data_IF_603317822741
#
_entry.id   IF_603317822741
#
_cell.length_a   1.000
_cell.length_b   1.000
_cell.length_c   1.000
_cell.angle_alpha   90.00
_cell.angle_beta   90.00
_cell.angle_gamma   90.00
#
_symmetry.space_group_name_H-M   'P 1'
#
loop_
_entity.id
_entity.type
_entity.pdbx_description
1 polymer ?
#
# COMPACT_ATOMS: atom_id res chain seq x y z
N UNK A 1 20.82 85.90 4.53
CA UNK A 1 22.02 87.13 3.72
C UNK A 1 22.83 86.13 2.89
N UNK A 2 23.39 85.52 1.92
CA UNK A 2 22.83 86.63 0.32
C UNK A 2 23.54 85.74 -0.33
N UNK A 3 22.99 85.49 -1.30
CA UNK A 3 22.65 85.56 -2.83
C UNK A 3 24.04 85.55 -3.47
N UNK A 4 24.46 84.22 -4.07
CA UNK A 4 24.15 83.99 -5.55
C UNK A 4 24.68 84.95 -6.80
N UNK A 5 25.15 84.85 -8.12
CA UNK A 5 25.09 85.78 -9.46
C UNK A 5 26.51 86.01 -9.69
N UNK A 6 27.05 85.53 -10.81
CA UNK A 6 26.90 85.30 -12.44
C UNK A 6 28.12 84.75 -13.10
N UNK A 7 28.07 83.91 -14.24
CA UNK A 7 27.78 83.69 -14.92
C UNK A 7 28.21 84.34 -16.21
N UNK A 8 29.18 83.80 -17.36
CA UNK A 8 28.78 83.88 -18.82
C UNK A 8 30.17 83.03 -19.34
N UNK A 9 30.27 81.62 -20.13
CA UNK A 9 29.46 81.53 -21.20
C UNK A 9 29.93 82.01 -22.61
N UNK A 10 30.80 80.64 -23.86
CA UNK A 10 30.67 81.35 -24.72
C UNK A 10 31.20 79.86 -25.30
N UNK A 11 30.99 78.48 -26.02
CA UNK A 11 30.38 78.46 -27.23
C UNK A 11 31.24 77.70 -27.94
N UNK A 12 31.46 76.45 -28.39
CA UNK A 12 31.60 76.37 -29.48
C UNK A 12 30.69 74.61 -29.85
N UNK A 13 30.07 74.86 -31.01
CA UNK A 13 29.06 74.22 -31.97
C UNK A 13 29.84 72.92 -33.32
N UNK A 14 29.69 72.17 -32.94
CA UNK A 14 30.20 71.38 -34.30
C UNK A 14 30.02 69.48 -34.04
N UNK A 15 28.73 69.28 -34.16
CA UNK A 15 28.44 68.39 -35.45
C UNK A 15 28.80 67.22 -35.60
N UNK A 16 28.46 65.89 -35.17
CA UNK A 16 28.69 65.02 -35.68
C UNK A 16 27.14 63.84 -35.49
N UNK A 17 26.65 63.71 -36.39
CA UNK A 17 25.48 63.04 -36.05
C UNK A 17 26.03 61.40 -36.80
N UNK A 18 26.26 60.05 -35.80
CA UNK A 18 26.17 59.17 -36.06
C UNK A 18 25.13 58.22 -35.32
N UNK A 19 23.98 58.01 -35.74
CA UNK A 19 23.01 56.87 -35.12
C UNK A 19 24.32 55.71 -34.48
N UNK A 20 23.99 55.36 -33.51
CA UNK A 20 23.91 53.89 -32.81
C UNK A 20 23.29 53.84 -31.60
N UNK A 21 22.33 52.62 -32.09
CA UNK A 21 21.03 52.16 -31.37
C UNK A 21 21.71 52.70 -29.36
N UNK A 22 20.95 53.56 -28.33
CA UNK A 22 20.32 53.04 -27.44
C UNK A 22 20.38 51.68 -27.61
N UNK A 23 21.06 50.95 -26.59
CA UNK A 23 20.45 49.08 -26.29
C UNK A 23 18.77 49.29 -25.57
N UNK A 24 18.19 48.85 -26.65
CA UNK A 24 17.07 48.28 -26.22
C UNK A 24 16.74 48.48 -25.08
N UNK A 25 16.11 48.59 -24.02
CA UNK A 25 15.39 48.18 -22.58
C UNK A 25 15.84 46.80 -22.72
N UNK A 26 16.82 46.81 -21.56
CA UNK A 26 16.80 44.86 -21.39
C UNK A 26 15.52 44.83 -20.62
N UNK A 27 14.69 44.28 -21.45
CA UNK A 27 13.09 43.85 -21.05
C UNK A 27 13.32 43.66 -19.25
N UNK A 28 13.00 44.20 -18.42
CA UNK A 28 12.52 43.62 -16.85
C UNK A 28 12.32 42.14 -16.77
N UNK A 29 13.67 41.56 -16.52
CA UNK A 29 13.76 40.18 -16.26
C UNK A 29 13.77 39.84 -14.96
N UNK A 30 11.64 40.07 -14.22
CA UNK A 30 11.43 39.46 -13.26
C UNK A 30 11.68 38.27 -12.97
N UNK A 31 12.42 37.34 -11.96
CA UNK A 31 12.55 35.94 -12.40
C UNK A 31 11.60 35.21 -11.71
N UNK A 32 11.19 34.53 -12.02
CA UNK A 32 10.02 33.17 -11.14
C UNK A 32 11.37 32.18 -10.63
N UNK A 33 10.61 31.23 -9.73
CA UNK A 33 10.83 30.27 -8.96
C UNK A 33 10.84 29.36 -8.74
N UNK A 34 11.54 27.77 -9.18
CA UNK A 34 11.19 26.38 -8.39
C UNK A 34 12.03 25.62 -8.33
N UNK A 35 11.03 25.15 -7.38
CA UNK A 35 11.75 24.57 -5.54
C UNK A 35 11.00 23.12 -5.79
N UNK A 36 12.03 22.31 -4.76
CA UNK A 36 11.54 21.19 -4.54
C UNK A 36 11.99 20.11 -5.54
N UNK A 37 10.84 18.78 -5.99
CA UNK A 37 11.59 17.73 -6.26
C UNK A 37 11.91 17.91 -8.07
N UNK A 38 12.79 18.86 -8.56
CA UNK A 38 13.21 19.66 -10.02
C UNK A 38 14.40 19.26 -10.08
N UNK A 39 15.10 18.71 -10.99
CA UNK A 39 16.64 18.38 -11.19
C UNK A 39 17.91 19.91 -11.01
N UNK A 40 16.92 20.55 -10.92
CA UNK A 40 17.51 21.70 -11.14
C UNK A 40 16.71 23.19 -10.54
N UNK A 41 16.65 22.96 -9.31
CA UNK A 41 15.97 23.95 -8.45
C UNK A 41 16.64 25.68 -8.28
N UNK A 42 15.53 26.23 -8.44
CA UNK A 42 16.21 28.12 -8.15
C UNK A 42 15.47 29.52 -9.30
N UNK A 43 16.26 30.05 -9.16
CA UNK A 43 15.75 31.50 -9.87
C UNK A 43 15.75 31.44 -11.30
N UNK A 44 14.80 31.50 -12.01
CA UNK A 44 15.04 31.48 -13.46
C UNK A 44 14.17 32.90 -13.77
N UNK A 45 14.99 33.24 -15.35
CA UNK A 45 14.24 34.59 -15.84
C UNK A 45 12.80 34.53 -16.45
N UNK A 46 12.00 35.23 -16.18
CA UNK A 46 10.63 35.00 -16.86
C UNK A 46 11.05 35.93 -18.30
N UNK A 47 10.41 35.16 -19.01
CA UNK A 47 10.14 35.71 -20.69
C UNK A 47 9.12 35.38 -21.23
N UNK A 48 8.61 36.11 -21.84
CA UNK A 48 6.86 35.56 -23.10
C UNK A 48 6.42 35.11 -22.35
N UNK A 49 5.60 34.26 -22.92
CA UNK A 49 4.65 33.67 -22.58
C UNK A 49 5.17 31.92 -22.10
N UNK A 50 5.33 32.27 -20.77
CA UNK A 50 5.70 30.71 -20.49
C UNK A 50 4.51 30.10 -19.59
N UNK A 51 4.83 28.83 -19.83
CA UNK A 51 3.77 27.71 -18.55
C UNK A 51 4.87 26.87 -17.57
N UNK A 52 3.71 26.96 -16.49
CA UNK A 52 4.37 25.97 -15.66
C UNK A 52 5.35 24.46 -16.05
N UNK A 53 4.67 23.84 -16.83
CA UNK A 53 5.38 22.84 -17.93
C UNK A 53 6.47 23.08 -18.60
N UNK A 54 6.35 24.56 -19.00
CA UNK A 54 7.80 25.32 -19.57
C UNK A 54 8.66 25.38 -18.55
N UNK A 55 8.49 25.96 -17.31
CA UNK A 55 9.37 25.87 -16.42
C UNK A 55 9.95 24.93 -15.64
N UNK A 56 8.99 24.26 -15.35
CA UNK A 56 9.88 22.67 -15.25
C UNK A 56 10.69 22.14 -16.20
N UNK A 57 10.60 21.76 -17.46
CA UNK A 57 11.58 22.02 -18.38
C UNK A 57 12.58 22.44 -18.26
N UNK A 58 12.71 23.87 -17.88
CA UNK A 58 13.83 24.75 -18.09
C UNK A 58 14.70 24.52 -16.98
N UNK A 59 14.19 23.93 -15.73
CA UNK A 59 14.20 23.63 -14.57
C UNK A 59 15.33 21.65 -14.67
N UNK A 60 14.97 21.38 -15.82
CA UNK A 60 15.60 20.20 -16.55
C UNK A 60 14.78 19.07 -15.67
N UNK A 61 13.46 19.45 -15.62
CA UNK A 61 12.15 18.36 -15.56
C UNK A 61 12.37 17.89 -14.08
N UNK A 62 11.48 17.04 -13.48
CA UNK A 62 11.17 16.29 -12.12
C UNK A 62 12.55 15.28 -12.10
N UNK A 63 12.43 15.37 -10.57
CA UNK A 63 13.40 14.26 -10.20
C UNK A 63 12.73 13.09 -10.40
N UNK A 64 12.75 12.15 -9.99
CA UNK A 64 12.29 10.33 -9.94
C UNK A 64 11.48 10.28 -9.25
N UNK A 65 11.62 11.40 -7.80
CA UNK A 65 10.55 11.09 -6.74
C UNK A 65 9.61 12.08 -6.62
N UNK A 66 9.58 13.05 -7.76
CA UNK A 66 8.63 13.74 -7.83
C UNK A 66 7.33 13.54 -7.32
N UNK A 67 6.39 14.32 -7.19
CA UNK A 67 4.83 14.29 -7.32
C UNK A 67 4.28 14.88 -8.50
N UNK A 68 4.29 14.35 -9.68
CA UNK A 68 4.00 14.71 -10.65
C UNK A 68 2.53 14.69 -11.58
N UNK A 69 1.52 14.26 -10.32
CA UNK A 69 0.43 14.94 -10.21
C UNK A 69 0.01 15.90 -9.36
N UNK A 70 0.59 16.09 -8.75
CA UNK A 70 0.37 18.22 -7.68
C UNK A 70 1.34 18.49 -7.68
N UNK A 71 1.77 19.80 -7.91
CA UNK A 71 2.50 21.10 -7.53
C UNK A 71 1.47 22.51 -6.09
N UNK A 72 2.29 22.66 -6.28
CA UNK A 72 1.77 24.28 -5.55
C UNK A 72 2.56 25.42 -6.85
N UNK A 73 1.44 26.73 -6.87
CA UNK A 73 2.14 27.51 -7.26
C UNK A 73 1.56 28.82 -6.33
N UNK A 74 2.87 29.90 -6.40
CA UNK A 74 2.61 30.61 -5.42
C UNK A 74 2.68 32.03 -6.04
N UNK A 75 1.41 33.01 -5.77
CA UNK A 75 1.53 34.41 -6.83
C UNK A 75 0.76 35.22 -5.86
N UNK A 76 1.97 36.18 -5.15
CA UNK A 76 1.95 36.86 -4.23
C UNK A 76 1.29 36.55 -3.25
N UNK A 77 -0.40 37.12 -2.56
CA UNK A 77 -0.53 36.01 -1.91
C UNK A 77 -1.38 34.82 -1.86
N UNK A 78 -1.46 34.44 -3.36
CA UNK A 78 -2.57 33.78 -3.44
C UNK A 78 -1.84 32.11 -3.61
N UNK A 79 -2.02 31.04 -3.41
CA UNK A 79 -1.71 29.86 -3.67
C UNK A 79 -2.41 29.19 -4.55
N UNK A 80 -2.08 28.25 -5.88
CA UNK A 80 -3.20 27.77 -6.47
C UNK A 80 -2.19 25.96 -6.25
N UNK A 81 -3.00 25.09 -6.47
CA UNK A 81 -3.04 23.55 -6.40
C UNK A 81 -2.63 23.63 -8.25
N UNK A 82 -2.24 22.88 -8.85
CA UNK A 82 -1.47 22.29 -10.09
C UNK A 82 -1.64 21.30 -9.72
N UNK A 83 -2.78 20.62 -10.97
CA UNK A 83 -2.78 19.27 -11.29
C UNK A 83 -1.47 18.51 -12.23
N UNK A 84 -2.01 17.68 -12.45
CA UNK A 84 -1.09 16.76 -13.87
C UNK A 84 -1.24 17.55 -14.87
N UNK A 85 -2.65 17.60 -15.12
CA UNK A 85 -2.90 18.25 -16.47
C UNK A 85 -1.69 19.91 -16.33
N UNK A 86 -1.87 20.75 -15.86
CA UNK A 86 -1.30 21.97 -15.04
C UNK A 86 0.37 21.50 -15.56
N UNK A 87 0.64 20.47 -15.09
CA UNK A 87 2.55 20.48 -14.91
C UNK A 87 2.61 19.82 -16.31
N UNK A 88 2.07 19.75 -17.22
CA UNK A 88 2.50 18.74 -18.47
C UNK A 88 1.71 19.91 -19.39
N UNK A 89 0.76 20.60 -19.59
CA UNK A 89 0.22 21.42 -20.43
C UNK A 89 1.42 22.41 -20.90
N UNK A 90 1.72 23.10 -22.38
CA UNK A 90 2.33 24.26 -22.37
C UNK A 90 1.25 24.80 -23.79
N UNK A 91 2.08 25.96 -23.75
CA UNK A 91 0.92 26.87 -24.61
C UNK A 91 0.07 27.81 -24.14
N UNK A 92 -0.65 28.16 -24.84
CA UNK A 92 -2.53 28.28 -24.54
C UNK A 92 -3.20 27.58 -23.55
N UNK A 93 -3.22 26.33 -23.32
CA UNK A 93 -3.89 25.79 -22.51
C UNK A 93 -2.68 25.47 -20.95
N UNK A 94 -1.46 26.09 -21.15
CA UNK A 94 -1.09 25.47 -19.66
C UNK A 94 -1.16 26.78 -19.17
N UNK A 95 -1.39 26.27 -17.47
CA UNK A 95 -0.66 26.90 -16.78
C UNK A 95 0.52 28.46 -16.80
N UNK A 96 -0.17 29.76 -17.22
CA UNK A 96 1.38 30.94 -17.57
C UNK A 96 1.71 31.09 -16.03
N UNK A 97 3.13 30.85 -16.10
CA UNK A 97 3.77 31.11 -15.43
C UNK A 97 4.17 32.81 -15.27
N UNK A 98 4.04 33.58 -13.81
CA UNK A 98 4.31 35.32 -14.09
C UNK A 98 5.89 35.42 -13.36
N UNK A 99 5.97 36.83 -13.37
CA UNK A 99 7.09 37.17 -12.52
C UNK A 99 6.95 37.26 -10.66
N UNK A 100 7.90 36.83 -10.02
CA UNK A 100 7.54 36.83 -8.88
C UNK A 100 6.81 35.35 -8.47
N UNK A 101 6.24 34.61 -9.41
CA UNK A 101 5.83 33.04 -9.14
C UNK A 101 6.59 32.26 -8.32
N UNK A 102 6.28 31.24 -7.70
CA UNK A 102 6.99 30.13 -6.86
C UNK A 102 6.12 29.22 -7.08
N UNK A 103 6.60 28.34 -8.01
CA UNK A 103 6.13 26.78 -8.49
C UNK A 103 7.17 25.89 -7.25
N UNK A 104 6.55 24.66 -6.31
CA UNK A 104 6.75 24.17 -5.80
C UNK A 104 6.29 22.62 -6.20
N UNK A 105 7.67 22.02 -6.33
CA UNK A 105 7.09 20.50 -6.56
C UNK A 105 7.37 19.78 -5.31
N UNK A 106 6.64 19.13 -5.26
CA UNK A 106 6.64 18.37 -3.70
C UNK A 106 6.96 16.46 -3.83
N UNK A 107 7.49 16.29 -2.80
CA UNK A 107 8.09 14.21 -3.49
C UNK A 107 6.80 14.06 -3.27
N UNK A 108 6.39 13.12 -4.10
CA UNK A 108 5.11 12.12 -4.82
C UNK A 108 5.08 11.20 -4.16
N UNK A 109 3.96 10.53 -3.59
CA UNK A 109 3.90 9.69 -1.88
C UNK A 109 3.37 8.45 -3.08
N UNK A 110 3.99 7.96 -2.08
CA UNK A 110 3.04 5.85 -2.46
C UNK A 110 2.55 5.94 -1.11
N UNK A 111 1.01 5.26 -1.52
CA UNK A 111 0.52 4.62 0.10
C UNK A 111 0.62 3.59 0.65
N UNK A 112 0.93 3.45 1.83
CA UNK A 112 0.32 1.84 2.54
C UNK A 112 -0.88 1.77 2.81
N UNK A 113 -1.78 0.73 2.49
CA UNK A 113 -2.82 0.35 2.88
C UNK A 113 -2.82 -0.92 3.42
N UNK A 114 -4.07 -0.92 4.24
CA UNK A 114 -4.29 -2.31 4.88
C UNK A 114 -3.89 -2.65 6.33
N UNK A 115 -3.76 -3.88 6.28
CA UNK A 115 -3.35 -4.10 7.73
C UNK A 115 -2.05 -4.41 8.07
N UNK A 116 -1.58 -2.99 7.85
CA UNK A 116 -0.49 -2.49 8.55
C UNK A 116 -0.93 -1.60 9.48
N UNK A 117 0.06 -1.34 10.75
CA UNK A 117 0.34 -0.40 12.17
C UNK A 117 0.25 1.49 11.61
N UNK A 118 0.14 1.80 10.94
CA UNK A 118 0.33 3.31 10.43
C UNK A 118 0.15 3.23 8.99
N UNK A 119 -1.29 3.00 8.24
CA UNK A 119 -1.36 3.14 6.95
C UNK A 119 -1.53 5.04 6.71
N UNK A 120 -1.45 4.75 5.54
CA UNK A 120 -1.14 6.03 5.46
C UNK A 120 -0.16 6.44 4.02
N UNK A 121 -0.38 8.22 3.56
CA UNK A 121 1.11 8.61 2.62
C UNK A 121 2.13 8.47 3.00
N UNK A 122 3.33 8.05 2.12
CA UNK A 122 4.11 8.15 2.64
C UNK A 122 5.44 8.89 1.03
N UNK A 123 5.75 9.93 1.39
CA UNK A 123 7.15 10.88 0.63
C UNK A 123 8.18 9.70 0.76
N UNK A 124 8.61 8.63 0.18
CA UNK A 124 9.76 8.35 0.33
C UNK A 124 10.71 8.19 -0.51
N UNK A 125 11.95 8.52 -0.71
CA UNK A 125 12.73 8.50 -1.95
C UNK A 125 13.38 7.03 -2.29
N UNK A 126 12.75 6.79 -3.36
CA UNK A 126 13.66 5.14 -3.83
C UNK A 126 13.17 4.54 -2.82
N UNK A 127 11.78 4.16 -2.65
CA UNK A 127 11.49 3.09 -1.48
C UNK A 127 10.86 2.16 -2.29
N UNK A 128 11.55 0.99 -1.35
CA UNK A 128 11.26 -0.38 -1.97
C UNK A 128 9.61 -0.94 -1.09
N UNK A 129 8.88 -2.53 -1.18
CA UNK A 129 8.13 -2.61 -0.67
C UNK A 129 8.68 -2.43 0.51
N UNK A 130 9.79 -3.39 0.95
CA UNK A 130 10.48 -3.57 2.41
C UNK A 130 10.60 -2.21 3.21
N UNK A 131 10.99 -1.36 2.59
CA UNK A 131 11.43 0.33 3.05
C UNK A 131 9.96 0.81 3.69
N UNK A 132 8.77 0.82 2.62
CA UNK A 132 7.78 1.08 2.91
C UNK A 132 6.42 0.53 3.99
N UNK A 133 6.55 -0.73 4.33
CA UNK A 133 5.84 -1.28 5.31
C UNK A 133 7.21 -1.31 6.40
N UNK A 134 8.12 -1.03 6.43
CA UNK A 134 8.85 -0.67 7.56
C UNK A 134 8.03 1.01 8.17
N UNK A 135 7.87 1.69 6.95
CA UNK A 135 8.00 3.31 7.73
C UNK A 135 6.35 3.38 8.36
N UNK A 136 5.44 2.09 7.47
CA UNK A 136 4.18 1.82 7.86
C UNK A 136 4.55 1.00 9.53
N UNK A 137 5.63 1.49 10.09
CA UNK A 137 5.27 0.71 11.50
C UNK A 137 5.64 -0.73 11.16
N UNK A 138 5.51 -1.78 10.04
CA UNK A 138 5.50 -2.79 10.04
C UNK A 138 3.87 -3.83 9.73
N UNK A 139 3.82 -4.53 9.65
CA UNK A 139 2.22 -5.54 9.42
C UNK A 139 1.50 -5.82 10.82
N UNK A 140 0.72 -5.32 10.73
CA UNK A 140 -0.28 -5.79 11.66
C UNK A 140 -0.37 -7.67 11.80
N UNK A 141 -0.73 -8.08 13.74
CA UNK A 141 -0.97 -9.46 13.06
C UNK A 141 -1.84 -10.53 12.72
N UNK A 142 -2.46 -9.55 12.02
CA UNK A 142 -3.95 -9.84 11.28
C UNK A 142 -3.38 -9.61 9.45
N UNK A 143 -2.38 -9.35 9.45
CA UNK A 143 -2.59 -8.95 7.86
C UNK A 143 -1.73 -10.53 7.31
N UNK A 144 -2.75 -10.20 5.92
CA UNK A 144 -1.52 -11.57 5.09
C UNK A 144 -0.94 -10.71 4.22
N UNK A 145 0.20 -11.17 4.34
CA UNK A 145 1.52 -11.20 3.41
C UNK A 145 1.77 -11.77 2.13
N UNK A 146 0.86 -12.56 1.96
CA UNK A 146 1.23 -13.60 1.23
C UNK A 146 0.36 -13.23 0.23
N UNK A 147 -1.02 -12.41 0.44
CA UNK A 147 -1.45 -11.76 -0.81
C UNK A 147 -1.16 -10.48 -0.95
N UNK A 148 -0.12 -9.95 -0.61
CA UNK A 148 0.00 -8.52 -0.84
C UNK A 148 0.46 -8.07 -1.68
N UNK A 149 0.11 -6.55 -2.61
CA UNK A 149 -0.10 -6.29 -3.94
C UNK A 149 0.32 -4.78 -3.90
N UNK A 150 0.78 -4.46 -5.25
CA UNK A 150 1.24 -2.78 -5.22
C UNK A 150 0.09 -2.93 -6.78
N UNK A 151 -0.59 -2.09 -6.41
CA UNK A 151 -1.84 -1.11 -7.34
C UNK A 151 -1.25 -0.16 -7.85
N UNK A 152 -0.79 -0.01 -9.73
CA UNK A 152 0.19 1.27 -10.14
C UNK A 152 -0.45 1.27 -11.38
N UNK A 153 -1.26 2.47 -11.61
CA UNK A 153 -1.48 2.78 -13.35
C UNK A 153 -2.53 1.74 -13.70
N UNK A 154 -3.30 1.11 -12.29
CA UNK A 154 -4.80 0.18 -12.92
C UNK A 154 -4.23 -1.22 -13.11
N UNK A 155 -2.99 -1.16 -12.78
CA UNK A 155 -2.50 -2.69 -12.87
C UNK A 155 -2.18 -3.35 -11.16
N UNK A 156 -2.20 -4.52 -11.14
CA UNK A 156 -2.00 -4.94 -9.72
C UNK A 156 -0.90 -6.04 -9.87
N UNK A 157 0.27 -5.94 -9.33
CA UNK A 157 1.52 -6.61 -9.21
C UNK A 157 1.82 -7.10 -7.48
N UNK A 158 1.52 -8.36 -7.70
CA UNK A 158 1.52 -9.19 -6.48
C UNK A 158 2.75 -9.18 -6.01
N UNK A 159 3.45 -9.20 -4.51
CA UNK A 159 4.66 -9.23 -3.77
C UNK A 159 4.20 -10.19 -2.75
N UNK A 160 5.26 -11.23 -2.68
CA UNK A 160 5.40 -11.60 -1.56
C UNK A 160 6.24 -11.36 -0.29
N UNK A 161 5.18 -10.16 0.63
CA UNK A 161 5.53 -9.16 1.41
C UNK A 161 6.38 -9.95 2.43
N UNK A 162 5.75 -11.51 3.18
CA UNK A 162 6.43 -11.74 3.78
C UNK A 162 8.33 -12.01 4.02
N UNK A 163 8.12 -12.63 2.74
CA UNK A 163 9.72 -12.84 2.62
C UNK A 163 10.31 -11.77 2.04
N UNK A 164 10.21 -10.97 1.01
CA UNK A 164 10.52 -9.73 0.96
C UNK A 164 11.14 -8.37 2.31
N UNK A 165 9.77 -8.72 3.52
CA UNK A 165 10.46 -8.02 5.16
C UNK A 165 11.46 -9.13 5.71
N UNK A 166 11.88 -10.42 5.40
CA UNK A 166 12.40 -11.14 5.98
C UNK A 166 14.07 -11.04 5.44
N UNK A 167 13.83 -10.40 4.13
CA UNK A 167 15.41 -10.19 3.85
C UNK A 167 15.40 -11.51 2.71
N UNK A 168 14.47 -12.34 2.86
CA UNK A 168 14.85 -13.92 2.14
C UNK A 168 15.36 -13.19 0.65
N UNK A 169 16.77 -14.46 0.41
CA UNK A 169 17.75 -14.36 -0.54
C UNK A 169 16.58 -15.06 -2.25
N UNK A 170 17.15 -14.09 -3.18
CA UNK A 170 16.60 -14.98 -4.14
C UNK A 170 15.13 -13.77 -4.27
N UNK A 171 14.69 -13.70 -3.29
CA UNK A 171 13.28 -13.03 -3.53
C UNK A 171 13.22 -11.12 -3.90
N UNK A 172 12.50 -11.25 -5.33
CA UNK A 172 12.49 -10.01 -5.88
C UNK A 172 11.34 -8.82 -5.16
N UNK A 173 11.91 -7.71 -4.64
CA UNK A 173 12.09 -6.56 -3.95
C UNK A 173 11.82 -5.14 -4.48
N UNK A 174 10.65 -5.15 -5.29
CA UNK A 174 10.07 -4.18 -6.37
C UNK A 174 10.02 -2.77 -5.87
N UNK A 175 10.96 -1.80 -6.64
CA UNK A 175 10.86 -0.39 -5.99
C UNK A 175 9.49 -0.18 -6.77
N UNK A 176 8.97 0.84 -5.71
CA UNK A 176 7.68 1.39 -5.44
C UNK A 176 7.86 2.89 -6.38
N UNK A 177 6.63 3.27 -6.74
CA UNK A 177 6.44 4.91 -7.53
C UNK A 177 5.83 5.46 -6.94
N UNK A 178 6.34 7.03 -7.21
CA UNK A 178 5.07 7.78 -7.15
C UNK A 178 3.79 7.80 -7.42
N UNK A 179 2.71 7.74 -6.44
CA UNK A 179 1.20 6.94 -6.52
C UNK A 179 0.97 5.93 -6.44
N UNK A 180 1.72 4.90 -6.05
CA UNK A 180 1.50 3.51 -5.80
C UNK A 180 0.72 2.99 -5.19
N UNK A 181 -0.03 2.40 -4.95
CA UNK A 181 -0.97 1.61 -3.55
C UNK A 181 -0.14 0.87 -2.95
N UNK A 182 0.69 0.11 -2.16
CA UNK A 182 1.03 -0.75 -1.54
C UNK A 182 -0.17 -1.27 -0.51
N UNK A 183 -1.18 -2.61 -0.93
CA UNK A 183 -2.09 -3.05 -0.29
C UNK A 183 -1.79 -4.09 0.61
N UNK A 184 -1.72 -4.29 2.12
CA UNK A 184 -1.83 -5.46 2.76
C UNK A 184 -3.06 -5.83 2.88
N UNK A 185 -3.79 -6.94 2.09
CA UNK A 185 -4.96 -7.40 2.75
C UNK A 185 -4.83 -7.91 4.42
N UNK A 186 -6.44 -8.48 5.06
CA UNK A 186 -6.36 -8.96 6.17
C UNK A 186 -6.59 -10.45 5.46
N UNK A 187 -5.79 -11.02 6.74
CA UNK A 187 -6.09 -12.08 6.97
C UNK A 187 -7.26 -13.16 7.00
N UNK A 188 -7.57 -13.42 5.75
CA UNK A 188 -8.90 -14.80 5.90
C UNK A 188 -8.69 -15.89 7.35
N UNK A 189 -9.70 -15.30 8.26
CA UNK A 189 -9.56 -16.35 9.62
C UNK A 189 -10.63 -17.55 8.82
N UNK A 190 -10.09 -18.48 9.00
CA UNK A 190 -10.53 -19.71 8.97
C UNK A 190 -10.29 -20.89 10.23
N UNK A 191 -11.56 -21.47 9.64
CA UNK A 191 -11.90 -22.83 10.61
C UNK A 191 -11.97 -23.95 9.88
N UNK A 192 -11.39 -25.17 10.19
CA UNK A 192 -11.72 -26.55 9.92
C UNK A 192 -13.00 -27.49 10.63
N UNK A 193 -13.59 -28.14 9.89
CA UNK A 193 -14.50 -28.68 10.64
C UNK A 193 -14.53 -30.47 10.45
N UNK A 194 -14.23 -31.43 10.97
CA UNK A 194 -13.97 -32.62 10.44
C UNK A 194 -14.84 -33.91 11.35
N UNK A 195 -15.12 -34.93 10.56
CA UNK A 195 -15.77 -35.84 11.14
C UNK A 195 -17.10 -35.85 10.78
N UNK A 196 -18.30 -36.28 11.52
CA UNK A 196 -19.29 -36.74 11.46
C UNK A 196 -20.47 -35.83 11.04
N UNK A 197 -19.98 -35.06 10.15
CA UNK A 197 -20.82 -33.48 9.42
C UNK A 197 -21.30 -34.05 7.96
N UNK A 198 -22.32 -33.33 7.30
CA UNK A 198 -22.32 -33.63 6.04
C UNK A 198 -21.29 -33.16 4.89
N UNK A 199 -20.79 -32.29 5.21
CA UNK A 199 -19.50 -30.73 4.43
C UNK A 199 -18.37 -31.28 5.07
N UNK A 200 -17.75 -31.65 5.75
CA UNK A 200 -16.11 -31.22 6.39
C UNK A 200 -15.51 -30.71 5.33
N UNK A 201 -14.43 -29.71 5.85
CA UNK A 201 -13.67 -29.02 5.09
C UNK A 201 -13.01 -27.58 6.06
N UNK A 202 -12.97 -27.32 5.14
CA UNK A 202 -12.06 -25.82 5.74
C UNK A 202 -13.49 -24.30 5.61
N UNK A 203 -13.31 -23.66 6.25
CA UNK A 203 -14.44 -22.74 6.22
C UNK A 203 -13.78 -20.87 6.84
N UNK A 204 -14.03 -20.38 6.01
CA UNK A 204 -13.94 -18.99 6.21
C UNK A 204 -14.95 -18.17 7.19
N UNK A 205 -14.80 -17.54 8.41
CA UNK A 205 -15.52 -17.36 9.42
C UNK A 205 -15.95 -15.79 8.60
N UNK A 206 -16.66 -15.64 8.79
CA UNK A 206 -17.41 -14.21 8.47
C UNK A 206 -18.15 -13.60 9.91
N UNK A 207 -18.08 -12.26 10.35
CA UNK A 207 -18.40 -11.85 11.18
C UNK A 207 -20.16 -11.67 10.94
N UNK A 208 -20.73 -11.67 11.77
CA UNK A 208 -21.92 -11.57 11.64
C UNK A 208 -22.88 -12.80 11.59
N UNK A 209 -21.81 -13.44 10.87
CA UNK A 209 -22.74 -15.18 10.07
C UNK A 209 -22.00 -16.44 10.68
N UNK A 210 -20.31 -16.42 10.49
CA UNK A 210 -20.09 -17.71 10.78
C UNK A 210 -19.11 -16.96 12.12
N UNK A 211 -19.69 -16.69 13.43
CA UNK A 211 -18.29 -16.98 14.21
C UNK A 211 -18.58 -17.87 15.30
N UNK A 212 -19.43 -18.60 15.37
CA UNK A 212 -20.00 -19.60 16.78
C UNK A 212 -19.97 -21.24 15.98
N UNK A 213 -19.61 -21.69 16.75
CA UNK A 213 -19.41 -23.33 16.31
C UNK A 213 -20.56 -23.86 15.70
N UNK A 214 -21.66 -23.66 16.68
CA UNK A 214 -23.32 -23.68 16.09
C UNK A 214 -23.57 -23.75 14.49
N UNK A 215 -23.05 -22.21 14.13
CA UNK A 215 -23.11 -21.78 12.79
C UNK A 215 -22.22 -22.20 11.83
N UNK A 216 -21.07 -22.74 12.33
CA UNK A 216 -20.02 -23.76 11.44
C UNK A 216 -20.27 -24.99 11.25
N UNK A 217 -21.48 -25.51 12.39
CA UNK A 217 -21.82 -27.24 11.98
C UNK A 217 -23.07 -26.92 11.05
N UNK A 218 -24.10 -25.72 10.70
CA UNK A 218 -24.89 -25.46 10.46
C UNK A 218 -24.35 -24.82 8.92
N UNK A 219 -23.68 -24.69 8.88
CA UNK A 219 -22.10 -24.33 7.71
C UNK A 219 -22.17 -25.44 6.67
N UNK A 220 -21.52 -26.37 7.30
CA UNK A 220 -21.43 -27.84 7.28
C UNK A 220 -22.61 -28.46 7.12
N UNK A 221 -24.28 -28.41 7.33
CA UNK A 221 -24.68 -29.34 6.88
C UNK A 221 -25.45 -29.73 8.04
N UNK A 222 -24.75 -29.75 9.28
CA UNK A 222 -25.15 -30.64 10.26
C UNK A 222 -24.69 -31.50 10.25
N UNK A 223 -24.88 -32.28 11.79
CA UNK A 223 -24.00 -33.34 12.05
C UNK A 223 -25.29 -34.78 11.16
N UNK A 224 -24.40 -35.82 10.75
CA UNK A 224 -24.76 -36.72 10.33
C UNK A 224 -25.41 -37.93 11.37
N UNK A 225 -26.69 -38.94 10.91
CA UNK A 225 -26.88 -39.62 11.67
C UNK A 225 -26.11 -40.41 12.71
N UNK A 226 -24.47 -40.86 12.14
CA UNK A 226 -23.90 -41.43 13.21
C UNK A 226 -22.95 -40.27 14.01
N UNK A 227 -22.82 -39.05 14.21
CA UNK A 227 -22.06 -37.93 14.96
C UNK A 227 -22.74 -38.22 16.55
N UNK A 228 -21.58 -38.22 17.33
CA UNK A 228 -21.63 -38.04 18.64
C UNK A 228 -22.22 -36.44 19.11
N UNK A 229 -22.33 -35.41 18.72
CA UNK A 229 -22.89 -34.33 19.26
C UNK A 229 -22.66 -33.75 21.10
N UNK A 230 -22.88 -35.16 22.04
CA UNK A 230 -22.32 -34.72 23.30
C UNK A 230 -21.09 -34.13 23.53
N UNK A 231 -19.87 -35.04 22.41
CA UNK A 231 -18.68 -35.07 22.72
C UNK A 231 -17.74 -34.15 21.55
N UNK A 232 -18.18 -33.08 21.10
CA UNK A 232 -17.49 -32.45 20.10
C UNK A 232 -15.97 -31.58 20.26
N UNK A 233 -15.32 -31.92 19.97
CA UNK A 233 -13.73 -31.62 20.05
C UNK A 233 -13.30 -30.43 19.09
N UNK A 234 -12.92 -29.08 20.04
CA UNK A 234 -12.85 -27.69 19.78
C UNK A 234 -11.31 -27.98 20.00
N UNK A 235 -10.42 -28.25 18.66
CA UNK A 235 -9.09 -28.20 19.05
C UNK A 235 -8.30 -26.48 18.29
N UNK A 236 -7.42 -26.14 19.64
CA UNK A 236 -7.01 -24.32 19.48
C UNK A 236 -5.35 -24.19 19.31
N UNK A 237 -4.53 -24.38 18.97
CA UNK A 237 -3.39 -23.36 19.17
C UNK A 237 -3.64 -22.22 19.70
N UNK A 238 -2.54 -21.66 20.32
CA UNK A 238 -2.53 -20.35 20.47
C UNK A 238 -1.36 -20.03 19.76
N UNK A 239 -0.29 -20.30 19.31
CA UNK A 239 0.93 -19.80 18.28
C UNK A 239 1.03 -21.61 17.79
N UNK A 240 1.42 -21.37 16.05
CA UNK A 240 2.51 -22.19 15.47
C UNK A 240 3.28 -23.03 15.99
N UNK A 241 2.95 -24.59 16.53
CA UNK A 241 3.82 -24.93 17.05
C UNK A 241 3.70 -25.59 18.29
N UNK A 242 2.69 -24.86 19.06
CA UNK A 242 2.33 -25.38 20.12
C UNK A 242 1.26 -26.52 20.22
N UNK A 243 1.06 -27.03 21.61
CA UNK A 243 -0.14 -28.43 21.71
C UNK A 243 -1.38 -27.47 21.77
N UNK A 244 -2.16 -28.03 20.88
CA UNK A 244 -3.52 -27.62 20.57
C UNK A 244 -4.19 -27.74 21.93
N UNK A 245 -5.14 -26.42 23.09
CA UNK A 245 -5.77 -27.46 23.92
C UNK A 245 -7.29 -28.06 23.08
N UNK A 246 -7.57 -29.45 23.82
CA UNK A 246 -8.57 -29.65 23.45
C UNK A 246 -9.59 -29.56 24.23
N UNK A 247 -10.86 -28.90 24.34
CA UNK A 247 -11.70 -28.65 24.69
C UNK A 247 -13.22 -29.56 24.12
N UNK A 248 -13.94 -30.13 25.05
CA UNK A 248 -14.82 -31.19 24.76
C UNK A 248 -16.03 -30.56 25.10
N UNK A 249 -16.94 -30.24 23.78
CA UNK A 249 -18.05 -29.56 24.33
C UNK A 249 -19.69 -30.51 23.85
N UNK A 250 -19.98 -30.58 24.79
CA UNK A 250 -21.76 -30.56 24.19
C UNK A 250 -22.88 -30.15 23.72
N UNK A 251 -23.19 -30.27 22.44
CA UNK A 251 -24.14 -29.14 21.83
C UNK A 251 -25.30 -29.52 22.34
N UNK A 252 -25.76 -30.77 23.09
CA UNK A 252 -27.00 -31.31 23.96
C UNK A 252 -27.12 -30.45 25.31
N UNK A 253 -26.54 -30.00 25.66
CA UNK A 253 -26.21 -29.58 27.18
C UNK A 253 -27.35 -28.67 27.15
N UNK A 254 -27.16 -27.87 28.82
CA UNK A 254 -28.72 -26.80 29.39
C UNK A 254 -28.31 -25.98 28.20
N UNK A 255 -29.40 -25.08 28.49
CA UNK A 255 -29.15 -23.28 27.55
C UNK A 255 -28.62 -22.41 28.44
N UNK A 256 -28.38 -22.92 29.67
CA UNK A 256 -28.06 -22.21 30.74
C UNK A 256 -26.16 -21.87 30.71
N UNK A 257 -25.80 -22.83 29.91
CA UNK A 257 -23.96 -22.38 29.24
C UNK A 257 -23.81 -22.10 28.47
N UNK A 258 -24.54 -21.57 27.57
CA UNK A 258 -24.85 -21.19 26.08
C UNK A 258 -23.23 -20.87 25.47
N UNK A 259 -22.15 -20.06 26.35
CA UNK A 259 -21.15 -19.90 25.96
C UNK A 259 -19.98 -20.89 25.86
N UNK A 260 -20.33 -21.93 26.48
CA UNK A 260 -19.56 -23.28 26.95
C UNK A 260 -20.24 -24.40 25.74
N UNK A 261 -21.72 -24.38 25.20
CA UNK A 261 -22.24 -24.57 24.36
C UNK A 261 -22.05 -24.34 23.21
N UNK A 262 -21.76 -23.30 23.03
CA UNK A 262 -21.67 -22.70 21.48
C UNK A 262 -20.65 -21.12 21.55
N UNK A 263 -19.20 -22.25 22.02
CA UNK A 263 -18.28 -20.94 21.72
C UNK A 263 -17.92 -19.87 20.90
N UNK A 264 -17.28 -19.10 21.02
CA UNK A 264 -16.80 -18.14 19.51
C UNK A 264 -15.73 -19.02 19.38
N UNK A 265 -15.91 -18.50 17.62
CA UNK A 265 -14.55 -19.55 16.58
C UNK A 265 -13.33 -18.85 16.42
N UNK A 266 -12.07 -18.70 16.56
CA UNK A 266 -11.16 -18.05 16.01
C UNK A 266 -10.11 -18.81 14.79
N UNK A 267 -9.56 -17.95 14.36
CA UNK A 267 -8.94 -18.48 13.08
C UNK A 267 -7.90 -19.27 13.61
N UNK A 268 -8.30 -20.62 13.10
CA UNK A 268 -6.85 -21.52 13.14
C UNK A 268 -7.62 -23.05 13.85
N UNK A 269 -9.06 -22.45 14.61
CA UNK A 269 -9.49 -23.69 15.59
C UNK A 269 -9.87 -25.02 14.27
N UNK A 270 -9.90 -25.92 14.84
CA UNK A 270 -10.22 -27.62 14.15
C UNK A 270 -11.01 -27.85 15.17
N UNK A 271 -12.63 -28.21 14.70
CA UNK A 271 -13.25 -28.48 14.91
C UNK A 271 -13.67 -30.10 14.34
N UNK A 272 -13.54 -31.06 15.84
CA UNK A 272 -13.91 -32.27 14.99
C UNK A 272 -14.90 -33.17 16.02
N UNK A 273 -15.87 -33.45 15.06
CA UNK A 273 -17.48 -34.06 15.28
C UNK A 273 -17.29 -35.83 15.32
N UNK A 274 -16.69 -35.86 16.37
CA UNK A 274 -16.72 -37.86 16.55
C UNK A 274 -17.54 -38.75 16.28
N UNK A 275 -17.12 -40.02 15.76
CA UNK A 275 -18.79 -40.84 15.44
C UNK A 275 -19.42 -41.67 16.99
N UNK A 276 -20.40 -42.19 16.95
CA UNK A 276 -21.44 -42.31 18.50
C UNK A 276 -20.70 -43.87 18.74
N UNK A 277 -20.50 -44.61 17.74
CA UNK A 277 -20.04 -45.67 17.72
C UNK A 277 -18.40 -45.83 17.89
N UNK A 278 -17.68 -45.94 18.16
CA UNK A 278 -16.10 -46.65 18.62
C UNK A 278 -15.83 -47.54 17.38
N UNK A 279 -16.14 -47.30 16.11
CA UNK A 279 -14.78 -48.78 15.80
C UNK A 279 -13.70 -47.87 16.13
N UNK A 280 -12.65 -48.75 15.90
CA UNK A 280 -11.24 -49.07 16.51
C UNK A 280 -10.90 -47.51 15.50
N UNK A 281 -10.43 -46.29 16.23
CA UNK A 281 -9.92 -44.90 15.66
C UNK A 281 -8.46 -45.54 15.01
N UNK A 282 -8.36 -45.31 14.12
CA UNK A 282 -6.88 -45.50 13.87
C UNK A 282 -6.02 -44.52 14.21
N UNK A 283 -4.89 -44.41 15.36
CA UNK A 283 -4.29 -43.97 15.79
C UNK A 283 -3.61 -42.63 14.32
N UNK A 284 -3.15 -41.65 14.67
CA UNK A 284 -2.28 -41.38 13.38
C UNK A 284 -0.79 -41.93 13.11
N UNK A 285 -0.26 -42.75 13.95
CA UNK A 285 0.60 -43.75 14.20
C UNK A 285 0.05 -44.55 12.78
N UNK A 286 -1.12 -45.11 13.11
CA UNK A 286 -1.69 -46.14 12.29
C UNK A 286 -2.12 -45.28 10.24
N UNK A 287 -2.13 -44.12 10.37
CA UNK A 287 -2.56 -43.59 9.00
C UNK A 287 -1.47 -43.43 8.16
N UNK A 288 -0.16 -43.05 9.26
CA UNK A 288 1.21 -42.83 8.91
C UNK A 288 1.99 -44.22 7.91
N UNK A 289 1.49 -45.21 8.75
CA UNK A 289 2.00 -46.79 8.09
C UNK A 289 0.94 -46.77 7.18
N UNK A 290 -0.41 -46.56 7.03
CA UNK A 290 -1.57 -47.00 6.09
C UNK A 290 -0.83 -46.03 5.17
N UNK A 291 -0.76 -44.91 4.74
CA UNK A 291 0.40 -44.31 3.97
C UNK A 291 1.76 -44.97 3.14
N UNK A 292 2.39 -45.42 4.04
CA UNK A 292 3.81 -46.25 3.62
C UNK A 292 3.70 -47.04 2.98
N UNK A 293 2.63 -48.12 3.81
CA UNK A 293 2.27 -49.40 2.92
C UNK A 293 1.86 -48.79 1.16
N UNK A 294 0.55 -48.28 1.54
CA UNK A 294 0.05 -47.35 -0.24
C UNK A 294 1.41 -47.02 -1.30
N UNK A 295 2.34 -46.03 -1.05
CA UNK A 295 3.34 -45.92 -1.54
C UNK A 295 4.40 -46.56 -1.63
N UNK A 296 4.70 -47.81 -0.78
CA UNK A 296 5.86 -49.14 -1.16
C UNK A 296 5.04 -49.98 -2.43
N UNK A 297 3.39 -50.54 -2.23
CA UNK A 297 2.51 -50.77 -3.19
C UNK A 297 2.68 -50.40 -4.68
N UNK A 298 2.83 -49.07 -4.53
CA UNK A 298 2.68 -48.43 -5.78
C UNK A 298 3.86 -48.38 -6.43
N UNK A 299 4.86 -48.67 -5.22
CA UNK A 299 6.48 -48.25 -6.18
C UNK A 299 6.84 -49.83 -6.30
N UNK A 300 5.71 -50.97 -6.19
CA UNK A 300 6.34 -52.42 -6.28
C UNK A 300 5.45 -52.40 -7.79
N UNK A 301 4.19 -51.97 -7.79
CA UNK A 301 3.54 -51.89 -9.33
C UNK A 301 3.85 -51.09 -10.22
N UNK A 302 4.89 -50.21 -10.15
CA UNK A 302 5.42 -49.50 -11.01
C UNK A 302 6.72 -50.04 -11.51
N UNK A 303 7.35 -50.97 -10.78
CA UNK A 303 8.40 -51.55 -11.02
C UNK A 303 8.23 -53.17 -12.18
N UNK A 304 7.11 -54.06 -12.15
CA UNK A 304 7.14 -54.96 -13.50
C UNK A 304 6.31 -53.86 -14.45
#
# INVERSE_FOLDING_TARGET
MQARWSILLLSFLALAAAGARQPAAAESATHYYIWGEVKNPGAYPHRGDLTVADAITAAGGFTDVANRNRATLTRGERQLILSREDLTQTGADGVAVMAGDVIRIETGAITVAGEVRKPGDYGLEHASVRQALIAAGGPTPQADLDSAYIARGGKVIRVDARQILAGAAGVENPALEPGDVLHVPKAEARVTIAGEVRRPGPYTLEPGKLERLEDLIAAAGGPTANARTTRVELRRARRAGERATVETINLEGPRADELQRNPVLQSGDHVVVPAARRGRSLSINDVYQIGILVLTLISILARN
#
